data_IF_830582905117
#
_entry.id   IF_830582905117
#
_cell.length_a   1.000
_cell.length_b   1.000
_cell.length_c   1.000
_cell.angle_alpha   90.00
_cell.angle_beta   90.00
_cell.angle_gamma   90.00
#
_symmetry.space_group_name_H-M   'P 1'
#
loop_
_entity.id
_entity.type
_entity.pdbx_description
1 polymer ?
#
# COMPACT_ATOMS: atom_id res chain seq x y z
N UNK A 1 -5.75 -10.44 -26.29
CA UNK A 1 -5.94 -11.53 -25.51
C UNK A 1 -4.54 -11.43 -24.70
N UNK A 2 -3.67 -12.22 -25.34
CA UNK A 2 -2.32 -12.62 -24.83
C UNK A 2 -1.43 -11.63 -23.76
N UNK A 3 -1.70 -9.97 -24.47
CA UNK A 3 -1.24 -8.93 -23.13
C UNK A 3 -2.42 -8.97 -21.66
N UNK A 4 -3.31 -9.44 -21.96
CA UNK A 4 -4.62 -9.05 -20.82
C UNK A 4 -4.05 -10.63 -19.89
N UNK A 5 -3.70 -11.70 -20.81
CA UNK A 5 -3.97 -12.85 -19.53
C UNK A 5 -2.46 -13.15 -19.35
N UNK A 6 -1.41 -12.18 -19.53
CA UNK A 6 0.26 -12.18 -19.36
C UNK A 6 0.16 -11.17 -18.16
N UNK A 7 -0.65 -9.87 -18.14
CA UNK A 7 -0.68 -9.03 -17.59
C UNK A 7 -1.54 -9.53 -16.09
N UNK A 8 -2.43 -9.89 -16.31
CA UNK A 8 -3.60 -10.83 -15.32
C UNK A 8 -2.63 -11.31 -14.41
N UNK A 9 -1.88 -12.52 -15.10
CA UNK A 9 -1.28 -13.70 -14.52
C UNK A 9 -0.06 -13.10 -13.92
N UNK A 10 0.80 -12.32 -14.21
CA UNK A 10 1.49 -11.67 -13.85
C UNK A 10 1.56 -10.90 -12.52
N UNK A 11 0.40 -10.22 -12.20
CA UNK A 11 0.25 -9.04 -11.61
C UNK A 11 -0.49 -10.25 -10.36
N UNK A 12 -1.61 -10.36 -10.70
CA UNK A 12 -1.87 -11.84 -9.80
C UNK A 12 -1.21 -12.47 -9.33
N UNK A 13 -0.01 -13.64 -10.18
CA UNK A 13 1.44 -13.91 -9.18
C UNK A 13 2.48 -12.84 -8.27
N UNK A 14 2.53 -11.63 -8.77
CA UNK A 14 3.25 -10.81 -7.65
C UNK A 14 2.54 -10.42 -6.80
N UNK A 15 1.45 -10.09 -6.65
CA UNK A 15 0.15 -9.67 -5.82
C UNK A 15 0.01 -10.91 -4.03
N UNK A 16 -0.14 -12.02 -4.86
CA UNK A 16 -1.17 -13.23 -4.08
C UNK A 16 -0.39 -13.23 -2.99
N UNK A 17 -0.70 -13.70 -1.82
CA UNK A 17 -0.48 -13.27 -0.61
C UNK A 17 0.35 -12.47 0.14
N UNK A 18 0.23 -11.02 -0.68
CA UNK A 18 0.26 -9.54 -0.01
C UNK A 18 -0.21 -9.43 1.41
N UNK A 19 0.65 -8.54 2.50
CA UNK A 19 0.39 -7.80 3.66
C UNK A 19 -1.28 -7.08 3.14
N UNK A 20 -1.45 -6.80 2.03
CA UNK A 20 -3.30 -5.91 1.94
C UNK A 20 -3.96 -7.09 1.99
N UNK A 21 -3.74 -8.54 0.88
CA UNK A 21 -4.30 -9.09 0.86
C UNK A 21 -4.66 -9.99 2.57
N UNK A 22 -3.85 -10.33 3.10
CA UNK A 22 -3.75 -10.86 4.90
C UNK A 22 -4.15 -9.97 5.48
N UNK A 23 -4.12 -8.43 5.33
CA UNK A 23 -5.01 -7.42 6.72
C UNK A 23 -6.71 -7.65 6.20
N UNK A 24 -7.09 -7.71 4.74
CA UNK A 24 -8.11 -7.60 4.31
C UNK A 24 -8.99 -9.35 4.66
N UNK A 25 -8.25 -10.47 4.86
CA UNK A 25 -8.35 -11.74 5.74
C UNK A 25 -8.80 -11.69 6.60
N UNK A 26 -7.90 -11.11 7.62
CA UNK A 26 -7.60 -10.79 9.20
C UNK A 26 -9.10 -9.97 9.30
N UNK A 27 -9.29 -8.85 8.87
CA UNK A 27 -10.23 -7.68 9.05
C UNK A 27 -11.91 -8.66 8.67
N UNK A 28 -12.06 -9.50 7.54
CA UNK A 28 -13.10 -10.25 7.05
C UNK A 28 -13.17 -10.73 8.43
N UNK A 29 -12.39 -11.89 9.23
CA UNK A 29 -12.24 -12.94 9.85
C UNK A 29 -12.86 -12.47 11.19
N UNK A 30 -12.49 -10.90 11.58
CA UNK A 30 -12.31 -10.55 12.89
C UNK A 30 -13.94 -9.95 12.90
N UNK A 31 -14.04 -8.99 11.76
CA UNK A 31 -15.73 -8.25 11.83
C UNK A 31 -16.72 -8.59 11.20
N UNK A 32 -16.46 -9.98 10.30
CA UNK A 32 -17.65 -10.53 9.95
C UNK A 32 -18.60 -9.25 9.04
N UNK A 33 -18.35 -8.33 8.35
CA UNK A 33 -19.24 -7.72 8.01
C UNK A 33 -18.20 -6.85 6.38
N UNK A 34 -18.46 -7.94 5.25
CA UNK A 34 -18.10 -7.87 4.32
C UNK A 34 -18.12 -6.30 3.30
N UNK A 35 -19.49 -5.95 4.02
CA UNK A 35 -19.42 -4.93 2.86
C UNK A 35 -18.99 -3.21 3.56
N UNK A 36 -18.79 -3.29 4.88
CA UNK A 36 -18.23 -2.06 5.23
C UNK A 36 -16.37 -1.91 4.75
N UNK A 37 -16.09 -3.12 5.12
CA UNK A 37 -14.86 -3.83 4.82
C UNK A 37 -14.28 -2.76 3.41
N UNK A 38 -14.85 -4.09 2.26
CA UNK A 38 -14.60 -3.29 0.99
C UNK A 38 -14.89 -2.19 0.25
N UNK A 39 -15.87 -1.69 0.84
CA UNK A 39 -16.22 0.04 0.77
C UNK A 39 -15.26 0.56 1.58
N UNK A 40 -14.50 0.02 2.61
CA UNK A 40 -13.48 0.78 3.30
C UNK A 40 -11.50 0.69 2.54
N UNK A 41 -11.83 -0.21 1.96
CA UNK A 41 -11.22 -0.69 1.04
C UNK A 41 -10.82 0.24 -0.51
N UNK A 42 -11.96 0.10 -0.92
CA UNK A 42 -12.01 0.92 -2.19
C UNK A 42 -11.82 2.43 -2.12
N UNK A 43 -12.35 2.94 -0.93
CA UNK A 43 -11.89 4.09 -0.51
C UNK A 43 -10.37 4.73 0.18
N UNK A 44 -9.87 3.89 0.79
CA UNK A 44 -8.37 3.92 1.22
C UNK A 44 -7.74 3.55 -0.06
N UNK A 45 -7.77 2.88 -1.06
CA UNK A 45 -6.84 2.85 -2.14
C UNK A 45 -7.30 3.98 -2.99
N UNK A 46 -8.30 4.47 -3.83
CA UNK A 46 -9.07 5.71 -4.07
C UNK A 46 -8.15 7.26 -3.93
N UNK A 47 -8.16 6.88 -2.32
CA UNK A 47 -7.43 8.06 -1.37
C UNK A 47 -6.16 8.15 -1.67
N UNK A 48 -5.10 7.35 -1.32
CA UNK A 48 -3.98 6.61 -1.55
C UNK A 48 -3.48 7.10 -3.09
N UNK A 49 -3.85 6.27 -3.96
CA UNK A 49 -3.71 6.71 -5.18
C UNK A 49 -3.78 7.90 -5.85
N UNK A 50 -5.00 8.84 -5.30
CA UNK A 50 -5.13 10.17 -5.89
C UNK A 50 -4.06 11.19 -5.08
N UNK A 51 -3.73 10.75 -4.41
CA UNK A 51 -2.79 11.68 -3.32
C UNK A 51 -1.49 11.21 -3.45
N UNK A 52 -0.90 10.24 -4.06
CA UNK A 52 0.15 10.20 -4.52
C UNK A 52 0.40 10.27 -5.68
N UNK A 53 -0.79 10.07 -6.81
CA UNK A 53 -1.22 10.74 -8.23
C UNK A 53 -0.63 12.52 -8.01
N UNK A 54 -1.02 13.07 -7.25
CA UNK A 54 -1.32 14.54 -7.11
C UNK A 54 0.27 14.94 -6.30
N UNK A 55 0.82 14.50 -5.72
CA UNK A 55 1.87 14.62 -4.85
C UNK A 55 2.96 14.52 -6.12
N UNK A 56 2.85 13.46 -6.76
CA UNK A 56 3.96 13.05 -7.75
C UNK A 56 3.87 13.63 -9.16
N UNK A 57 3.13 14.14 -9.60
CA UNK A 57 2.59 15.59 -10.45
C UNK A 57 3.40 16.29 -9.72
N UNK A 58 3.37 17.01 -9.03
CA UNK A 58 3.23 18.11 -8.50
C UNK A 58 4.69 17.97 -8.19
N UNK A 59 5.25 16.86 -7.55
CA UNK A 59 6.68 16.78 -7.47
C UNK A 59 7.53 16.72 -8.90
N UNK A 60 6.74 16.18 -9.97
CA UNK A 60 7.83 15.62 -11.32
C UNK A 60 7.49 17.19 -11.74
N UNK A 61 6.72 18.17 -11.65
CA UNK A 61 6.78 19.53 -12.44
C UNK A 61 7.76 20.65 -12.08
N UNK A 62 8.28 20.01 -10.69
CA UNK A 62 8.51 21.02 -9.46
C UNK A 62 10.25 20.79 -9.63
N UNK A 63 10.69 19.26 -10.13
CA UNK A 63 12.19 19.39 -9.91
C UNK A 63 12.59 18.58 -11.39
N UNK A 64 11.75 18.71 -12.35
CA UNK A 64 12.74 18.73 -13.63
C UNK A 64 12.74 17.22 -13.99
N UNK A 65 12.61 16.85 -14.81
CA UNK A 65 13.28 15.48 -15.53
C UNK A 65 14.18 14.84 -14.78
N UNK A 66 15.16 15.12 -15.64
CA UNK A 66 16.80 14.60 -14.89
C UNK A 66 17.06 14.43 -13.58
N UNK A 67 16.40 15.98 -12.69
CA UNK A 67 16.77 15.28 -11.27
C UNK A 67 15.35 14.32 -11.12
N UNK A 68 14.78 14.01 -11.03
CA UNK A 68 13.36 13.09 -10.66
C UNK A 68 13.90 11.96 -10.86
N UNK A 69 14.97 11.69 -12.16
CA UNK A 69 15.35 10.56 -12.81
C UNK A 69 16.37 10.14 -11.79
N UNK A 70 17.24 10.56 -11.37
CA UNK A 70 19.00 10.59 -10.46
C UNK A 70 17.97 10.07 -8.90
N UNK A 71 16.75 10.82 -8.53
CA UNK A 71 16.31 10.95 -7.56
C UNK A 71 15.71 9.52 -7.02
N UNK A 72 15.11 9.07 -7.97
CA UNK A 72 14.36 7.54 -8.13
C UNK A 72 15.37 6.19 -8.01
N UNK A 73 16.60 6.78 -9.12
CA UNK A 73 17.75 5.95 -9.46
C UNK A 73 18.63 5.51 -8.08
N UNK A 74 18.88 6.65 -7.41
CA UNK A 74 19.27 6.65 -6.42
C UNK A 74 19.11 6.13 -4.83
N UNK A 75 17.61 6.51 -4.95
CA UNK A 75 16.69 6.11 -4.47
C UNK A 75 16.21 4.29 -4.23
N UNK A 76 16.30 3.51 -5.40
CA UNK A 76 16.34 2.22 -5.48
C UNK A 76 17.33 1.71 -5.31
N UNK A 77 18.48 2.05 -5.48
CA UNK A 77 20.11 1.95 -4.78
C UNK A 77 20.15 1.95 -3.18
N UNK A 78 19.33 2.91 -2.79
CA UNK A 78 19.49 2.89 -1.25
C UNK A 78 18.66 1.63 -0.65
N UNK A 79 17.55 1.71 -1.20
CA UNK A 79 16.13 0.55 -0.78
C UNK A 79 17.10 -0.78 -0.80
N UNK A 80 17.84 -0.77 -2.33
CA UNK A 80 18.27 -2.41 -2.18
C UNK A 80 19.69 -2.64 -1.15
N UNK A 81 20.54 -1.23 -0.83
CA UNK A 81 21.13 -1.52 0.42
C UNK A 81 20.30 -1.71 2.07
N UNK A 82 19.45 -0.82 2.00
CA UNK A 82 18.65 -0.99 2.94
C UNK A 82 17.61 -2.25 3.59
N UNK A 83 17.99 -3.36 2.20
CA UNK A 83 17.16 -4.78 2.46
C UNK A 83 18.04 -5.62 3.01
N UNK A 84 18.97 -5.36 2.92
CA UNK A 84 20.03 -6.34 3.33
C UNK A 84 20.60 -6.00 5.15
N UNK A 85 20.00 -5.25 5.66
CA UNK A 85 19.81 -5.20 7.31
C UNK A 85 18.47 -5.27 7.47
N UNK A 86 18.60 -6.84 8.27
CA UNK A 86 17.59 -7.06 8.51
C UNK A 86 16.99 -6.43 9.96
N UNK A 87 15.28 -6.21 9.86
CA UNK A 87 14.36 -5.82 10.64
C UNK A 87 14.56 -6.38 11.50
N UNK A 88 14.72 -5.12 13.27
CA UNK A 88 14.25 -5.98 14.32
C UNK A 88 12.81 -6.02 14.89
N UNK A 89 12.37 -7.36 14.94
CA UNK A 89 10.70 -7.24 15.34
C UNK A 89 10.61 -6.38 16.85
N UNK A 90 9.93 -5.08 16.25
CA UNK A 90 10.10 -4.12 17.53
C UNK A 90 8.54 -5.00 18.27
N UNK A 91 8.89 -5.69 19.48
CA UNK A 91 7.63 -5.86 20.24
C UNK A 91 6.19 -5.07 20.51
N UNK A 92 6.00 -3.52 20.23
CA UNK A 92 5.62 -3.03 20.72
C UNK A 92 3.97 -3.33 20.76
N UNK A 93 3.00 -3.07 21.49
CA UNK A 93 1.95 -3.53 22.00
C UNK A 93 1.36 -2.80 21.14
N UNK A 94 0.61 -2.88 20.07
CA UNK A 94 -0.17 -2.46 18.89
C UNK A 94 -1.53 -1.84 19.60
N UNK A 95 -1.29 -0.06 19.64
CA UNK A 95 -2.09 1.11 20.41
C UNK A 95 -3.43 0.39 19.62
N UNK A 96 -4.79 0.29 20.90
CA UNK A 96 -5.86 -0.02 20.76
C UNK A 96 -6.44 0.88 19.36
N UNK A 97 -6.87 0.38 18.29
CA UNK A 97 -7.42 0.86 17.22
C UNK A 97 -8.67 2.37 17.70
N UNK A 98 -8.48 3.55 17.42
CA UNK A 98 -9.51 4.51 17.50
C UNK A 98 -11.09 3.65 17.82
N UNK A 99 -12.00 3.99 18.08
CA UNK A 99 -13.61 3.93 17.83
C UNK A 99 -14.18 4.45 16.90
N UNK A 100 -13.43 4.13 15.81
CA UNK A 100 -13.73 4.51 14.48
C UNK A 100 -14.84 3.50 13.72
N UNK A 101 -15.33 2.64 14.66
CA UNK A 101 -16.60 1.64 13.69
C UNK A 101 -15.44 0.52 12.89
N UNK A 102 -16.12 -0.37 12.00
CA UNK A 102 -15.32 -1.73 11.06
C UNK A 102 -15.31 -0.78 9.99
N UNK A 103 -15.84 0.27 9.39
CA UNK A 103 -15.41 1.01 8.37
C UNK A 103 -14.46 1.79 8.92
N UNK A 104 -14.19 2.99 9.19
CA UNK A 104 -12.73 3.64 9.68
C UNK A 104 -11.82 2.99 9.99
N UNK A 105 -11.80 1.57 10.90
CA UNK A 105 -10.93 0.66 11.33
C UNK A 105 -10.23 0.51 9.80
N UNK A 106 -11.35 -0.19 9.34
CA UNK A 106 -10.32 -0.97 7.93
C UNK A 106 -10.00 -0.05 7.05
N UNK A 107 -10.39 1.52 6.84
CA UNK A 107 -9.80 2.75 5.63
C UNK A 107 -8.67 2.90 6.46
N UNK A 108 -8.43 3.49 7.55
CA UNK A 108 -6.98 3.82 8.13
C UNK A 108 -6.36 2.51 7.73
N UNK A 109 -6.63 1.27 8.89
CA UNK A 109 -5.93 0.56 8.62
C UNK A 109 -4.75 0.25 7.30
N UNK A 110 -6.00 0.10 6.38
CA UNK A 110 -5.80 -0.68 4.62
C UNK A 110 -4.71 0.54 3.95
N UNK A 111 -4.85 2.13 4.33
CA UNK A 111 -4.73 3.35 4.22
C UNK A 111 -3.19 2.80 4.11
N UNK A 112 -3.21 2.74 5.77
CA UNK A 112 -1.11 3.05 5.99
C UNK A 112 -0.62 1.88 5.33
N UNK A 113 -1.39 0.87 5.48
CA UNK A 113 -0.77 -0.58 4.85
C UNK A 113 -0.43 -0.47 3.06
N UNK A 114 -1.03 0.41 2.54
CA UNK A 114 -1.18 0.19 1.08
C UNK A 114 0.13 1.39 0.71
N UNK A 115 0.19 2.47 1.87
CA UNK A 115 1.00 3.54 1.28
C UNK A 115 2.61 3.37 1.89
N UNK A 116 2.74 2.36 2.98
CA UNK A 116 4.03 1.75 3.41
C UNK A 116 4.44 0.77 2.29
N UNK A 117 3.71 0.16 1.15
CA UNK A 117 3.83 -0.77 0.58
C UNK A 117 4.34 -0.91 -0.54
N UNK A 118 3.80 0.65 -1.04
CA UNK A 118 3.82 1.51 -2.38
C UNK A 118 4.68 2.88 -2.38
#
# INVERSE_FOLDING_TARGET
MEAFLVSTGAVALGEIGDKTQLLAMVLAARFRRPVPIILAILVATLANHALAGAFGEWVAHTLGADTLRWLVGVSFVAMAFWILIPDKADEDPVGGLPALGVFGTTAVAFFIAEMGDK
#
